data_IF_503798360078
#
_entry.id   IF_503798360078
#
_cell.length_a   1.000
_cell.length_b   1.000
_cell.length_c   1.000
_cell.angle_alpha   90.00
_cell.angle_beta   90.00
_cell.angle_gamma   90.00
#
_symmetry.space_group_name_H-M   'P 1'
#
loop_
_entity.id
_entity.type
_entity.pdbx_description
1 polymer ?
#
# COMPACT_ATOMS: atom_id res chain seq x y z
N UNK A 1 13.94 17.00 11.46
CA UNK A 1 13.65 16.55 12.76
C UNK A 1 12.39 16.07 12.11
N UNK A 2 11.67 16.31 11.58
CA UNK A 2 10.20 15.97 11.46
C UNK A 2 10.42 14.81 10.38
N UNK A 3 10.96 15.29 9.29
CA UNK A 3 11.09 14.87 8.18
C UNK A 3 12.07 12.88 8.48
N UNK A 4 12.94 13.79 8.88
CA UNK A 4 14.19 12.66 10.20
C UNK A 4 12.84 11.18 10.31
N UNK A 5 12.35 12.10 11.26
CA UNK A 5 10.71 10.88 11.77
C UNK A 5 10.06 9.99 10.79
N UNK A 6 9.41 10.88 10.22
CA UNK A 6 8.84 10.45 9.14
C UNK A 6 9.52 8.86 8.16
N UNK A 7 10.82 9.44 7.75
CA UNK A 7 11.76 8.47 7.62
C UNK A 7 11.82 7.59 7.90
N UNK A 8 12.26 7.89 9.19
CA UNK A 8 12.81 6.51 10.14
C UNK A 8 11.37 5.57 10.55
N UNK A 9 9.95 6.58 10.35
CA UNK A 9 8.98 5.27 10.63
C UNK A 9 8.50 4.45 9.48
N UNK A 10 8.77 5.08 8.26
CA UNK A 10 8.28 4.60 6.57
C UNK A 10 9.46 3.28 6.64
N UNK A 11 10.74 3.58 7.15
CA UNK A 11 11.80 2.27 6.80
C UNK A 11 11.66 1.23 7.86
N UNK A 12 10.80 0.92 8.93
CA UNK A 12 10.52 -0.39 9.81
C UNK A 12 10.15 -1.16 8.97
N UNK A 13 10.31 -2.24 10.06
CA UNK A 13 9.67 -3.41 9.33
C UNK A 13 8.76 -3.69 8.76
N UNK A 14 7.79 -2.85 8.85
CA UNK A 14 6.19 -3.04 8.95
C UNK A 14 5.94 -1.44 8.52
N UNK A 15 7.12 -0.44 8.11
CA UNK A 15 6.59 0.47 7.35
C UNK A 15 7.31 0.24 5.62
N UNK A 16 6.19 1.64 4.47
CA UNK A 16 6.23 0.71 2.99
C UNK A 16 8.06 0.93 2.87
N UNK A 17 8.73 1.36 3.16
CA UNK A 17 10.36 1.42 2.94
C UNK A 17 10.87 0.17 3.52
N UNK A 18 10.52 -0.49 3.83
CA UNK A 18 10.95 -2.11 4.55
C UNK A 18 12.34 -2.47 3.86
N UNK A 19 11.52 -2.61 2.40
CA UNK A 19 12.41 -3.30 1.37
C UNK A 19 13.65 -2.38 1.06
N UNK A 20 13.42 -1.31 1.46
CA UNK A 20 15.16 -0.76 0.97
C UNK A 20 16.30 -0.85 2.44
N UNK A 21 15.69 -1.28 3.37
CA UNK A 21 16.47 -1.43 4.27
C UNK A 21 17.40 -3.54 4.46
N UNK A 22 18.61 -3.09 4.39
CA UNK A 22 19.18 -4.36 3.43
C UNK A 22 18.33 -5.78 5.02
N UNK A 23 18.16 -5.77 6.10
CA UNK A 23 18.15 -6.53 7.18
C UNK A 23 16.41 -7.29 6.81
N UNK A 24 15.70 -6.17 5.58
CA UNK A 24 14.06 -6.71 5.73
C UNK A 24 14.01 -7.08 4.00
N UNK A 25 14.72 -6.47 3.61
CA UNK A 25 15.11 -6.51 1.66
C UNK A 25 14.41 -7.80 1.24
N UNK A 26 15.25 -8.91 2.08
CA UNK A 26 15.04 -10.52 1.18
C UNK A 26 13.46 -10.84 1.80
N UNK A 27 12.76 -10.78 3.55
CA UNK A 27 12.02 -11.04 3.72
C UNK A 27 10.85 -10.50 2.83
N UNK A 28 11.01 -9.13 2.90
CA UNK A 28 9.75 -7.98 1.79
C UNK A 28 9.25 -8.68 0.86
N UNK A 29 10.99 -8.74 -0.36
CA UNK A 29 10.66 -9.52 -1.11
C UNK A 29 9.96 -10.81 -1.44
N UNK A 30 10.08 -11.71 -0.47
CA UNK A 30 9.71 -13.55 -0.55
C UNK A 30 8.06 -13.38 0.17
N UNK A 31 7.79 -11.65 0.81
CA UNK A 31 6.36 -11.47 1.18
C UNK A 31 5.24 -11.59 0.46
N UNK A 32 6.07 -10.21 -0.74
CA UNK A 32 5.81 -9.61 -2.27
C UNK A 32 5.15 -10.45 -2.91
N UNK A 33 5.65 -11.76 -2.73
CA UNK A 33 5.55 -12.94 -4.02
C UNK A 33 4.69 -13.91 -3.45
N UNK A 34 4.42 -13.81 -2.15
CA UNK A 34 3.13 -14.82 -1.96
C UNK A 34 2.25 -13.92 -2.20
N UNK A 35 2.31 -12.58 -1.63
CA UNK A 35 1.25 -12.03 -1.53
C UNK A 35 0.27 -11.59 -3.00
N UNK A 36 0.90 -12.24 -3.98
CA UNK A 36 0.86 -11.30 -5.36
C UNK A 36 0.33 -12.19 -6.15
N UNK A 37 0.32 -13.77 -5.23
CA UNK A 37 -0.82 -14.97 -5.58
C UNK A 37 -1.63 -14.85 -4.87
N UNK A 38 -2.08 -14.43 -3.39
CA UNK A 38 -3.37 -14.25 -2.96
C UNK A 38 -4.66 -13.98 -3.43
N UNK A 39 -5.95 -14.64 -3.02
CA UNK A 39 -6.59 -13.83 -3.42
C UNK A 39 -7.06 -12.09 -2.84
N UNK A 40 -8.10 -11.66 -3.52
CA UNK A 40 -7.60 -9.86 -3.22
C UNK A 40 -9.60 -9.65 -3.30
N UNK A 41 -9.61 -9.87 -1.57
CA UNK A 41 -11.52 -10.17 -1.56
C UNK A 41 -11.06 -9.71 0.10
N UNK A 42 -10.18 -9.39 0.81
CA UNK A 42 -10.27 -8.87 2.07
C UNK A 42 -10.80 -7.47 1.98
N UNK A 43 -12.02 -7.21 3.15
CA UNK A 43 -12.47 -5.87 3.04
C UNK A 43 -11.77 -5.55 4.31
N UNK A 44 -11.84 -3.92 3.91
CA UNK A 44 -10.87 -3.57 5.19
C UNK A 44 -11.58 -1.78 5.36
N UNK A 45 -11.58 -0.97 6.25
CA UNK A 45 -12.09 0.05 6.78
C UNK A 45 -11.19 1.10 6.88
N UNK A 46 -11.34 2.40 5.76
CA UNK A 46 -10.04 3.67 5.78
C UNK A 46 -10.75 4.75 5.66
N UNK A 47 -10.55 5.69 6.29
CA UNK A 47 -11.27 6.33 6.28
C UNK A 47 -12.59 6.53 6.16
N UNK A 48 -13.43 6.47 5.35
CA UNK A 48 -15.39 6.86 4.70
C UNK A 48 -15.48 5.54 3.82
N UNK A 49 -13.99 4.68 3.44
CA UNK A 49 -14.01 4.21 2.39
C UNK A 49 -13.73 2.88 3.33
N UNK A 50 -14.16 1.64 2.41
CA UNK A 50 -14.11 -0.12 2.37
C UNK A 50 -13.15 -0.37 1.44
N UNK A 51 -11.69 -0.21 1.87
CA UNK A 51 -11.23 -0.84 0.39
C UNK A 51 -10.96 -2.43 0.75
N UNK A 52 -10.73 -2.71 -1.02
CA UNK A 52 -10.69 -4.99 -0.72
C UNK A 52 -9.00 -4.89 -1.41
N UNK A 53 -8.16 -5.78 -0.09
CA UNK A 53 -6.56 -6.05 -0.01
C UNK A 53 -6.70 -7.62 -0.18
N UNK A 54 -5.23 -7.83 -0.29
CA UNK A 54 -4.97 -8.96 -0.15
C UNK A 54 -5.29 -9.94 1.03
N UNK A 55 -5.97 -10.97 1.25
CA UNK A 55 -6.04 -11.58 2.44
C UNK A 55 -4.70 -11.99 3.00
N UNK A 56 -4.91 -11.91 4.36
CA UNK A 56 -3.95 -11.93 5.38
C UNK A 56 -3.08 -10.91 5.64
N UNK A 57 -3.69 -9.48 5.53
CA UNK A 57 -2.88 -8.31 5.20
C UNK A 57 -3.67 -7.21 5.85
N UNK A 58 -3.12 -6.33 6.57
CA UNK A 58 -3.45 -5.32 7.22
C UNK A 58 -3.39 -4.01 6.67
N UNK A 59 -4.00 -2.38 6.83
CA UNK A 59 -3.34 -1.72 6.38
C UNK A 59 -3.04 -1.17 7.76
N UNK A 60 -1.72 -0.33 7.67
CA UNK A 60 -0.67 -0.05 8.76
C UNK A 60 -1.76 1.35 8.86
N UNK A 61 -2.13 1.81 10.53
CA UNK A 61 -2.95 2.79 10.53
C UNK A 61 -1.68 4.07 10.56
N UNK A 62 -0.36 4.30 11.00
CA UNK A 62 0.15 5.26 10.54
C UNK A 62 1.07 5.62 9.74
N UNK A 63 0.98 4.81 8.52
CA UNK A 63 1.93 5.43 7.29
C UNK A 63 0.65 4.54 6.01
N UNK A 64 -0.16 4.52 6.64
CA UNK A 64 -1.70 3.98 5.30
C UNK A 64 -0.66 2.50 4.24
N UNK A 65 0.28 1.84 4.54
CA UNK A 65 0.83 1.08 3.72
C UNK A 65 0.12 -0.89 4.09
N UNK A 66 0.50 -1.29 3.46
CA UNK A 66 -0.56 -2.83 3.33
C UNK A 66 0.55 -3.34 4.16
N UNK A 67 0.29 -4.02 5.80
CA UNK A 67 1.61 -4.89 6.56
C UNK A 67 0.98 -6.45 6.15
N UNK A 68 1.74 -7.27 5.78
CA UNK A 68 0.94 -8.69 5.96
C UNK A 68 0.97 -9.22 7.62
N UNK A 69 0.05 -9.90 7.63
CA UNK A 69 -0.15 -10.20 8.95
C UNK A 69 0.90 -11.34 9.90
N UNK A 70 1.13 -12.34 8.93
CA UNK A 70 1.77 -13.67 9.02
C UNK A 70 3.75 -12.91 9.69
N UNK A 71 3.67 -12.09 9.17
CA UNK A 71 5.51 -11.69 8.96
C UNK A 71 5.80 -10.19 9.49
N UNK A 72 4.52 -9.59 9.66
CA UNK A 72 5.05 -8.08 9.89
C UNK A 72 5.78 -7.20 8.94
N UNK A 73 6.18 -7.69 7.37
CA UNK A 73 6.40 -6.85 6.50
C UNK A 73 5.94 -6.11 5.74
N UNK A 74 5.98 -4.50 6.37
CA UNK A 74 5.27 -3.80 4.90
C UNK A 74 5.96 -4.03 4.07
N UNK A 75 4.94 -3.45 3.16
CA UNK A 75 4.89 -3.69 1.47
C UNK A 75 4.63 -2.45 0.97
N UNK A 76 5.47 -1.83 0.02
CA UNK A 76 5.46 -0.27 -0.55
C UNK A 76 4.22 -0.09 -1.38
N UNK A 77 3.31 -0.39 -0.67
CA UNK A 77 1.17 -0.13 -1.35
C UNK A 77 0.85 0.65 -0.45
N UNK A 78 0.65 1.92 -0.68
CA UNK A 78 0.34 2.99 0.29
C UNK A 78 -0.76 3.37 0.22
N UNK A 79 -2.00 3.51 1.11
CA UNK A 79 -3.10 4.00 0.66
C UNK A 79 -3.32 5.64 1.27
N UNK A 80 -3.57 6.93 1.15
CA UNK A 80 -3.82 8.12 1.34
C UNK A 80 -5.49 8.59 1.82
N UNK A 81 -5.99 9.46 2.40
CA UNK A 81 -7.11 10.06 2.45
C UNK A 81 -6.96 11.35 1.28
N UNK A 82 -5.69 11.85 0.43
CA UNK A 82 -5.84 12.75 -0.28
C UNK A 82 -4.78 12.22 -1.53
N UNK A 83 -5.42 12.54 -2.49
CA UNK A 83 -5.32 12.38 -4.00
C UNK A 83 -3.96 13.48 -4.13
N UNK A 84 -2.72 13.56 -4.01
CA UNK A 84 -1.40 14.27 -4.39
C UNK A 84 -0.89 13.45 -5.48
N UNK A 85 -1.73 12.65 -5.93
CA UNK A 85 -0.61 11.23 -7.16
C UNK A 85 -1.82 11.41 -8.76
N UNK A 86 -1.03 10.76 -9.52
CA UNK A 86 -2.10 10.64 -10.77
C UNK A 86 -3.31 9.85 -10.47
N UNK A 87 -3.37 8.72 -9.18
CA UNK A 87 -3.92 7.99 -9.11
C UNK A 87 -5.18 8.37 -8.11
N UNK A 88 -6.35 8.20 -8.57
CA UNK A 88 -7.34 8.56 -7.00
C UNK A 88 -8.59 7.49 -7.25
N UNK A 89 -9.10 7.72 -6.37
CA UNK A 89 -10.82 7.27 -6.09
C UNK A 89 -11.14 8.54 -5.07
N UNK A 90 -12.38 9.16 -6.44
CA UNK A 90 -12.95 10.25 -5.97
C UNK A 90 -14.03 9.48 -5.31
N UNK A 91 -14.65 9.99 -4.22
CA UNK A 91 -16.13 9.35 -3.49
C UNK A 91 -17.27 9.97 -3.27
N UNK A 92 -16.58 11.82 -3.11
CA UNK A 92 -17.71 12.80 -2.54
C UNK A 92 -16.87 14.05 -3.03
N UNK A 93 -17.88 14.92 -3.70
CA UNK A 93 -16.73 16.11 -3.62
C UNK A 93 -15.82 17.01 -3.11
N UNK A 94 -14.70 17.24 -3.35
CA UNK A 94 -13.84 17.54 -2.40
C UNK A 94 -13.18 16.05 -1.63
N UNK A 95 -13.56 14.93 -1.76
CA UNK A 95 -12.98 13.74 -1.29
C UNK A 95 -12.47 12.66 -1.94
N UNK A 96 -11.11 13.28 -2.23
CA UNK A 96 -10.43 11.91 -3.02
C UNK A 96 -9.33 11.09 -2.30
N UNK A 97 -8.92 9.77 -2.50
CA UNK A 97 -8.41 8.82 -2.11
C UNK A 97 -7.14 8.31 -2.99
N UNK A 98 -5.87 8.59 -2.36
CA UNK A 98 -4.89 8.30 -3.05
C UNK A 98 -4.29 6.96 -3.21
N UNK A 99 -3.42 6.33 -4.10
CA UNK A 99 -2.92 4.76 -3.91
C UNK A 99 -1.23 5.16 -4.46
N UNK A 100 -0.20 4.77 -3.85
CA UNK A 100 1.32 5.37 -3.80
C UNK A 100 1.66 3.91 -3.94
N UNK A 101 2.39 3.63 -5.27
CA UNK A 101 3.31 2.03 -4.98
C UNK A 101 4.83 2.45 -6.00
N UNK A 102 5.72 1.44 -5.63
CA UNK A 102 6.99 1.45 -6.73
C UNK A 102 6.65 0.80 -7.50
N UNK A 103 6.31 1.09 -8.76
CA UNK A 103 5.98 0.68 -10.13
C UNK A 103 7.34 0.12 -11.09
N UNK A 104 8.26 -0.07 -10.07
CA UNK A 104 9.35 -0.87 -10.45
C UNK A 104 10.08 -1.71 -10.01
N UNK A 105 8.85 -2.38 -8.99
CA UNK A 105 8.96 -3.46 -8.57
C UNK A 105 7.98 -4.81 -9.00
N UNK A 106 7.60 -5.31 -10.16
CA UNK A 106 6.97 -6.23 -10.55
C UNK A 106 5.87 -6.73 -9.82
N UNK A 107 6.15 -7.54 -8.83
CA UNK A 107 5.44 -8.36 -8.00
C UNK A 107 4.20 -6.75 -7.05
N UNK A 108 4.65 -5.80 -6.87
CA UNK A 108 4.45 -4.60 -6.27
C UNK A 108 3.28 -3.73 -7.12
N UNK A 109 3.80 -3.77 -8.49
CA UNK A 109 3.10 -3.17 -9.55
C UNK A 109 1.45 -4.39 -10.25
N UNK A 110 2.01 -5.79 -10.05
CA UNK A 110 1.12 -6.37 -10.25
C UNK A 110 -0.14 -6.72 -9.26
N UNK A 111 -0.22 -6.60 -8.17
CA UNK A 111 -0.58 -6.13 -6.60
C UNK A 111 -1.53 -4.90 -7.07
N UNK A 112 -0.68 -3.51 -7.01
CA UNK A 112 -1.47 -2.38 -7.16
C UNK A 112 -2.59 -2.32 -7.94
N UNK A 113 -2.01 -3.19 -9.17
CA UNK A 113 -2.79 -3.19 -10.16
C UNK A 113 -4.40 -3.39 -9.84
N UNK A 114 -4.14 -4.69 -9.74
CA UNK A 114 -5.33 -5.56 -9.17
C UNK A 114 -6.15 -4.47 -8.23
N UNK A 115 -5.29 -4.15 -6.96
CA UNK A 115 -6.20 -3.19 -5.82
C UNK A 115 -6.99 -2.26 -6.54
N UNK A 116 -6.44 -1.80 -7.64
CA UNK A 116 -7.09 -0.10 -8.50
C UNK A 116 -8.05 -1.18 -8.80
N UNK A 117 -7.95 -1.48 -9.69
CA UNK A 117 -9.32 -2.36 -10.41
C UNK A 117 -10.39 -2.28 -9.69
N UNK A 118 -10.15 -3.29 -8.93
CA UNK A 118 -11.17 -3.63 -7.75
C UNK A 118 -11.73 -3.05 -7.14
N UNK A 119 -11.00 -1.85 -6.88
CA UNK A 119 -11.96 -0.42 -5.39
C UNK A 119 -11.63 0.88 -6.35
N UNK A 120 -11.51 0.82 -7.97
CA UNK A 120 -11.95 1.61 -8.65
C UNK A 120 -11.39 2.87 -8.85
N UNK A 121 -9.99 3.14 -8.43
CA UNK A 121 -8.99 3.58 -8.46
C UNK A 121 -8.65 4.17 -10.30
N UNK A 122 -8.65 5.29 -10.69
CA UNK A 122 -8.54 5.32 -12.11
C UNK A 122 -7.04 6.79 -11.98
N UNK A 123 -6.54 6.69 -13.37
CA UNK A 123 -5.52 7.62 -13.62
C UNK A 123 -5.94 8.87 -13.69
N UNK A 124 -5.76 9.59 -13.08
CA UNK A 124 -6.26 11.20 -13.56
C UNK A 124 -5.36 12.18 -14.27
N UNK A 125 -4.28 12.04 -14.22
CA UNK A 125 -3.14 12.53 -14.92
C UNK A 125 -3.69 12.36 -16.63
N UNK A 126 -3.81 13.06 -17.40
CA UNK A 126 -3.46 12.64 -18.79
C UNK A 126 -1.89 13.21 -19.60
#
# INVERSE_FOLDING_TARGET
MEQDREEREATKKDGPGAIYKGKYKGGVEEVIKDISTRPINKRVQFGEITLIIPENTAINTKQGNIVDMKTGYGIAITFSESSSGCVAKKVKENVDYGIFYNKTIPEINKIAKKIMQINGFKNTCN
#
